data_IF_018391088546
#
_entry.id   IF_018391088546
#
_cell.length_a   1.000
_cell.length_b   1.000
_cell.length_c   1.000
_cell.angle_alpha   90.00
_cell.angle_beta   90.00
_cell.angle_gamma   90.00
#
_symmetry.space_group_name_H-M   'P 1'
#
loop_
_entity.id
_entity.type
_entity.pdbx_description
1 polymer ?
#
# COMPACT_ATOMS: atom_id res chain seq x y z
N UNK A 1 -18.11 29.61 -44.20
CA UNK A 1 -17.61 28.53 -43.80
C UNK A 1 -18.62 27.35 -43.01
N UNK A 2 -19.50 26.51 -43.08
CA UNK A 2 -20.54 25.50 -43.37
C UNK A 2 -19.78 25.04 -41.62
N UNK A 3 -20.20 24.88 -41.04
CA UNK A 3 -20.01 23.97 -39.81
C UNK A 3 -20.39 22.88 -39.60
N UNK A 4 -19.91 21.76 -40.05
CA UNK A 4 -19.52 20.33 -40.17
C UNK A 4 -20.20 19.94 -39.08
N UNK A 5 -21.74 19.28 -39.11
CA UNK A 5 -22.41 18.39 -37.65
C UNK A 5 -22.10 17.51 -36.78
N UNK A 6 -20.48 17.25 -37.54
CA UNK A 6 -20.17 15.47 -37.37
C UNK A 6 -19.25 15.53 -36.29
N UNK A 7 -18.86 16.62 -35.67
CA UNK A 7 -18.13 16.87 -34.46
C UNK A 7 -18.48 16.69 -33.25
N UNK A 8 -19.57 16.47 -33.57
CA UNK A 8 -20.66 16.36 -31.67
C UNK A 8 -21.41 15.33 -31.51
N UNK A 9 -20.49 13.83 -31.84
CA UNK A 9 -20.66 12.64 -31.24
C UNK A 9 -19.39 11.89 -30.34
N UNK A 10 -19.57 12.71 -29.30
CA UNK A 10 -18.45 12.07 -28.54
C UNK A 10 -18.66 10.77 -28.47
N UNK A 11 -17.55 9.71 -28.34
CA UNK A 11 -17.84 8.45 -28.33
C UNK A 11 -18.33 8.10 -27.18
N UNK A 12 -19.39 7.37 -27.07
CA UNK A 12 -19.85 6.81 -25.17
C UNK A 12 -18.53 6.50 -24.93
N UNK A 13 -18.52 7.38 -24.13
CA UNK A 13 -17.80 6.48 -22.55
C UNK A 13 -17.88 5.36 -21.87
N UNK A 14 -17.22 4.21 -22.38
CA UNK A 14 -17.54 2.93 -22.15
C UNK A 14 -17.56 2.76 -19.91
N UNK A 15 -18.71 2.76 -20.30
CA UNK A 15 -18.62 2.70 -18.33
C UNK A 15 -18.07 1.47 -18.03
N UNK A 16 -17.24 1.35 -16.79
CA UNK A 16 -16.89 -0.12 -16.27
C UNK A 16 -17.86 0.20 -15.24
N UNK A 17 -18.36 -1.39 -14.69
CA UNK A 17 -19.18 -1.51 -13.27
C UNK A 17 -18.28 -1.45 -12.41
N UNK A 18 -18.67 -1.30 -11.45
CA UNK A 18 -18.12 -1.12 -10.01
C UNK A 18 -17.83 -2.68 -9.80
N UNK A 19 -17.99 -3.51 -9.86
CA UNK A 19 -17.21 -4.80 -9.31
C UNK A 19 -16.34 -5.18 -10.58
N UNK A 20 -16.36 -4.66 -11.44
CA UNK A 20 -15.37 -4.84 -12.66
C UNK A 20 -14.01 -4.15 -12.74
N UNK A 21 -14.15 -2.50 -11.91
CA UNK A 21 -13.11 -1.61 -11.30
C UNK A 21 -12.63 -2.84 -10.16
N UNK A 22 -13.43 -2.61 -9.28
CA UNK A 22 -12.76 -3.87 -7.88
C UNK A 22 -11.91 -4.99 -8.35
N UNK A 23 -12.24 -5.40 -9.25
CA UNK A 23 -11.55 -6.51 -9.90
C UNK A 23 -10.40 -6.14 -10.13
N UNK A 24 -10.43 -5.14 -11.22
CA UNK A 24 -8.70 -4.78 -12.00
C UNK A 24 -8.05 -3.84 -11.21
N UNK A 25 -8.70 -2.87 -9.76
CA UNK A 25 -7.72 -2.13 -9.55
C UNK A 25 -8.30 -2.12 -8.06
N UNK A 26 -9.10 -3.11 -7.31
CA UNK A 26 -9.00 -2.77 -6.17
C UNK A 26 -10.45 -1.71 -5.78
N UNK A 27 -11.02 -1.93 -4.58
CA UNK A 27 -11.93 -1.24 -4.11
C UNK A 27 -11.36 0.37 -4.40
N UNK A 28 -12.62 0.91 -4.01
CA UNK A 28 -11.92 3.08 -4.30
C UNK A 28 -13.07 3.49 -3.46
N UNK A 29 -13.21 5.22 -3.44
CA UNK A 29 -13.70 5.64 -2.11
C UNK A 29 -15.16 5.41 -2.37
N UNK A 30 -16.23 5.28 -1.02
CA UNK A 30 -17.30 4.55 -0.99
C UNK A 30 -17.63 3.11 -0.89
N UNK A 31 -16.40 2.05 -1.44
CA UNK A 31 -16.56 0.95 -1.39
C UNK A 31 -16.31 0.03 0.10
N UNK A 32 -16.89 -0.50 0.43
CA UNK A 32 -17.07 -1.30 1.67
C UNK A 32 -16.24 -2.91 1.75
N UNK A 33 -15.90 -3.18 2.06
CA UNK A 33 -14.51 -4.10 2.47
C UNK A 33 -14.87 -4.99 3.64
N UNK A 34 -14.64 -6.47 3.34
CA UNK A 34 -14.71 -7.03 4.87
C UNK A 34 -13.37 -6.93 5.24
N UNK A 35 -13.62 -6.66 6.64
CA UNK A 35 -12.02 -6.50 7.54
C UNK A 35 -11.61 -8.17 7.85
N UNK A 36 -10.65 -8.89 6.80
CA UNK A 36 -10.34 -10.00 7.16
C UNK A 36 -11.29 -11.00 7.08
N UNK A 37 -11.24 -12.17 8.21
CA UNK A 37 -11.94 -13.26 8.69
C UNK A 37 -12.59 -12.77 10.07
N UNK A 38 -13.44 -11.32 10.04
CA UNK A 38 -14.22 -10.83 10.70
C UNK A 38 -15.43 -10.19 9.82
N UNK A 39 -16.27 -10.29 10.98
CA UNK A 39 -17.77 -9.64 10.65
C UNK A 39 -18.15 -7.65 10.50
N UNK A 40 -17.04 -7.36 10.79
CA UNK A 40 -16.43 -5.97 10.07
C UNK A 40 -16.76 -5.50 8.86
N UNK A 41 -17.27 -4.49 8.27
CA UNK A 41 -16.94 -3.89 6.89
C UNK A 41 -16.51 -2.56 7.59
N UNK A 42 -15.11 -2.48 6.74
CA UNK A 42 -14.67 -1.25 6.62
C UNK A 42 -15.03 -0.17 5.37
N UNK A 43 -15.58 0.81 5.14
CA UNK A 43 -15.43 1.32 4.40
C UNK A 43 -14.33 2.80 3.57
N UNK A 44 -13.76 2.74 2.51
CA UNK A 44 -12.71 3.87 2.06
C UNK A 44 -13.31 5.10 2.24
N UNK A 45 -12.69 5.85 2.79
CA UNK A 45 -13.26 6.89 2.60
C UNK A 45 -12.60 8.20 2.06
N UNK A 46 -11.35 7.54 1.11
CA UNK A 46 -11.09 8.51 0.13
C UNK A 46 -9.90 6.93 -0.55
N UNK A 47 -9.63 7.72 -2.04
CA UNK A 47 -8.59 6.66 -2.99
C UNK A 47 -7.58 8.01 -3.25
N UNK A 48 -6.41 8.02 -3.39
CA UNK A 48 -5.22 8.71 -3.43
C UNK A 48 -4.33 8.17 -4.37
N UNK A 49 -4.74 6.83 -4.59
CA UNK A 49 -3.63 6.16 -5.82
C UNK A 49 -3.90 6.55 -7.22
N UNK A 50 -4.69 6.85 -7.35
CA UNK A 50 -5.50 7.91 -8.66
C UNK A 50 -4.83 9.14 -9.05
N UNK A 51 -4.64 9.94 -7.57
CA UNK A 51 -4.07 11.07 -7.76
C UNK A 51 -5.45 12.10 -7.34
N UNK A 52 -5.51 13.23 -6.97
CA UNK A 52 -6.47 14.40 -6.60
C UNK A 52 -7.42 14.48 -7.94
N UNK A 53 -8.56 13.62 -7.63
CA UNK A 53 -9.30 13.81 -8.46
C UNK A 53 -9.49 12.98 -9.64
N UNK A 54 -8.25 12.17 -10.26
CA UNK A 54 -8.15 10.71 -11.36
C UNK A 54 -8.51 9.86 -10.70
N UNK A 55 -9.74 9.36 -10.62
CA UNK A 55 -9.99 8.43 -10.57
C UNK A 55 -9.78 7.31 -11.77
N UNK A 56 -9.12 5.65 -11.75
CA UNK A 56 -8.99 5.73 -12.99
C UNK A 56 -7.90 5.40 -13.23
N UNK A 57 -6.87 6.38 -12.87
CA UNK A 57 -4.97 6.55 -13.20
C UNK A 57 -4.32 5.90 -12.48
N UNK A 58 -4.53 4.60 -11.99
CA UNK A 58 -4.07 4.22 -10.82
C UNK A 58 -2.78 3.51 -11.12
N UNK A 59 -1.43 3.80 -10.31
CA UNK A 59 -0.42 3.10 -10.82
C UNK A 59 -0.26 1.82 -10.03
N UNK A 60 -0.57 0.79 -11.06
CA UNK A 60 -0.78 -1.05 -10.85
C UNK A 60 0.64 -1.64 -11.35
N UNK A 61 1.08 -2.06 -10.34
CA UNK A 61 2.44 -2.79 -10.99
C UNK A 61 1.77 -4.56 -11.62
N UNK A 62 2.89 -5.10 -12.17
CA UNK A 62 2.53 -6.22 -12.74
C UNK A 62 2.71 -6.19 -14.40
N UNK A 63 2.82 -7.42 -15.08
CA UNK A 63 2.47 -7.84 -16.39
C UNK A 63 1.75 -7.24 -17.10
N UNK A 64 1.98 -6.21 -18.43
CA UNK A 64 0.57 -5.46 -18.55
C UNK A 64 0.09 -4.07 -18.17
N UNK A 65 0.39 -4.32 -16.73
CA UNK A 65 0.22 -2.99 -15.74
C UNK A 65 1.02 -1.71 -16.16
N UNK A 66 0.82 -0.60 -15.64
CA UNK A 66 1.39 0.57 -15.68
C UNK A 66 2.57 0.80 -15.15
N UNK A 67 2.68 0.45 -13.92
CA UNK A 67 4.08 0.42 -13.30
C UNK A 67 4.92 -0.80 -13.93
N UNK A 68 6.06 -1.09 -14.12
CA UNK A 68 7.03 -1.90 -14.76
C UNK A 68 8.13 -1.27 -15.82
N UNK A 69 9.19 -2.15 -15.95
CA UNK A 69 10.03 -1.74 -16.41
C UNK A 69 9.90 -1.24 -17.80
N UNK A 70 10.37 -0.12 -17.89
CA UNK A 70 9.83 1.10 -19.34
C UNK A 70 8.38 1.02 -19.72
N UNK A 71 7.79 1.11 -18.20
CA UNK A 71 6.36 1.56 -18.24
C UNK A 71 5.96 2.47 -17.42
N UNK A 72 6.24 3.48 -16.85
CA UNK A 72 5.42 3.77 -15.49
C UNK A 72 6.89 4.15 -14.45
N UNK A 73 7.82 3.93 -14.65
CA UNK A 73 8.93 4.02 -14.16
C UNK A 73 9.73 5.31 -14.40
N UNK A 74 10.05 6.63 -13.51
CA UNK A 74 10.76 7.67 -13.62
C UNK A 74 12.12 7.43 -13.96
N UNK A 75 12.92 8.34 -14.21
CA UNK A 75 14.62 8.15 -14.15
C UNK A 75 14.96 8.63 -12.57
N UNK A 76 14.35 8.82 -11.74
CA UNK A 76 14.90 9.44 -10.45
C UNK A 76 15.83 8.14 -10.01
N UNK A 77 16.90 8.82 -9.56
CA UNK A 77 17.91 7.85 -8.78
C UNK A 77 17.32 8.04 -7.17
N UNK A 78 17.98 6.65 -6.31
CA UNK A 78 17.63 6.71 -4.98
C UNK A 78 18.05 8.12 -4.50
N UNK A 79 19.53 8.60 -4.84
CA UNK A 79 20.19 9.91 -4.65
C UNK A 79 19.62 11.60 -4.43
N UNK A 80 18.65 10.92 -6.11
CA UNK A 80 17.67 11.94 -6.30
C UNK A 80 16.27 12.07 -5.62
N UNK A 81 15.83 10.65 -4.87
CA UNK A 81 14.88 11.10 -3.35
C UNK A 81 14.18 9.84 -4.35
N UNK A 82 14.10 9.07 -4.91
CA UNK A 82 13.17 7.38 -5.49
C UNK A 82 13.61 7.14 -4.32
N UNK A 83 12.17 6.20 -3.55
CA UNK A 83 12.28 5.11 -2.38
C UNK A 83 12.60 4.23 -2.98
N UNK A 84 12.97 3.27 -1.95
CA UNK A 84 13.61 2.19 -1.91
C UNK A 84 12.70 0.85 -2.29
N UNK A 85 11.29 1.08 -1.83
CA UNK A 85 10.19 0.59 -1.99
C UNK A 85 8.99 1.10 -2.16
N UNK A 86 8.21 1.02 -3.12
CA UNK A 86 6.85 1.29 -2.84
C UNK A 86 5.82 -0.40 -2.94
N UNK A 87 4.36 0.45 -2.29
CA UNK A 87 3.25 -0.83 -2.16
C UNK A 87 2.24 0.20 -3.09
N UNK A 88 1.60 -0.36 -3.80
CA UNK A 88 0.60 0.40 -4.81
C UNK A 88 -0.59 -0.17 -4.66
N UNK A 89 -1.64 0.65 -3.85
CA UNK A 89 -2.93 0.13 -4.66
C UNK A 89 -3.58 -0.60 -2.98
N UNK A 90 -2.64 0.01 -1.90
CA UNK A 90 -2.87 -0.60 -0.73
C UNK A 90 -4.46 -0.03 0.35
N UNK A 91 -5.31 -0.70 0.78
CA UNK A 91 -6.23 -0.31 1.85
C UNK A 91 -5.42 -0.15 2.68
N UNK A 92 -5.06 1.01 3.31
CA UNK A 92 -4.51 1.70 4.37
C UNK A 92 -5.61 1.75 5.58
N UNK A 93 -5.79 1.34 6.57
CA UNK A 93 -6.35 0.94 7.66
C UNK A 93 -5.61 1.58 8.91
N UNK A 94 -5.74 3.07 9.46
CA UNK A 94 -5.03 3.76 10.37
C UNK A 94 -5.57 4.35 11.12
N UNK A 95 -5.35 4.88 12.53
CA UNK A 95 -6.30 5.82 13.35
C UNK A 95 -7.21 7.21 12.87
N UNK A 96 -6.22 7.33 12.04
CA UNK A 96 -6.96 9.08 11.13
C UNK A 96 -7.72 8.59 9.76
N UNK A 97 -7.94 7.23 9.77
CA UNK A 97 -9.01 7.08 8.78
C UNK A 97 -8.79 5.40 7.79
N UNK A 98 -9.68 5.23 6.77
CA UNK A 98 -9.27 4.74 6.24
C UNK A 98 -9.54 4.88 4.70
N UNK A 99 -8.25 4.47 3.75
CA UNK A 99 -8.25 4.93 2.60
C UNK A 99 -7.44 4.34 1.88
N UNK A 100 -7.32 4.00 0.49
CA UNK A 100 -6.34 3.61 -0.59
C UNK A 100 -5.35 4.71 -1.10
N UNK A 101 -4.22 3.82 -1.12
CA UNK A 101 -3.20 4.44 -1.49
C UNK A 101 -1.81 3.95 -1.74
N UNK A 102 -1.01 4.41 -2.37
CA UNK A 102 0.59 3.78 -2.64
C UNK A 102 1.23 4.59 -1.54
N UNK A 103 2.31 3.76 -0.89
CA UNK A 103 2.79 4.01 0.26
C UNK A 103 4.75 4.05 -0.53
N UNK A 104 5.45 4.95 -0.49
CA UNK A 104 6.80 4.57 -0.46
C UNK A 104 7.54 4.94 0.85
N UNK A 105 8.50 3.95 0.60
CA UNK A 105 9.63 3.97 1.98
C UNK A 105 10.91 3.59 1.51
N UNK A 106 11.75 4.58 2.42
CA UNK A 106 13.26 4.82 1.86
C UNK A 106 14.25 5.47 3.45
N UNK A 107 15.16 4.46 3.60
CA UNK A 107 15.90 4.20 4.78
C UNK A 107 14.49 3.50 6.28
N UNK A 108 13.77 2.65 5.87
CA UNK A 108 13.07 1.67 6.72
C UNK A 108 11.77 2.91 7.40
N UNK A 109 12.10 4.01 6.21
CA UNK A 109 10.49 5.09 7.01
C UNK A 109 9.54 5.29 6.03
N UNK A 110 8.02 5.29 6.37
CA UNK A 110 7.72 5.85 5.24
C UNK A 110 8.11 7.10 5.05
N UNK A 111 7.95 7.32 3.66
CA UNK A 111 8.14 8.93 3.15
C UNK A 111 7.58 9.90 2.75
N UNK A 112 6.07 8.54 1.77
CA UNK A 112 4.53 9.54 1.66
C UNK A 112 4.10 8.68 1.35
N UNK A 113 2.58 8.95 1.26
CA UNK A 113 1.52 8.11 1.19
C UNK A 113 0.20 8.71 0.04
N UNK A 114 0.50 8.84 -1.27
CA UNK A 114 -0.09 8.99 -2.04
C UNK A 114 -0.40 8.70 -3.70
N UNK A 115 -0.18 8.91 -4.91
CA UNK A 115 -0.26 8.08 -6.04
C UNK A 115 1.80 8.04 -6.05
N UNK A 116 2.19 6.74 -6.48
CA UNK A 116 3.57 6.60 -6.98
C UNK A 116 3.30 6.42 -9.01
N UNK A 117 4.46 6.78 -9.14
CA UNK A 117 4.71 6.90 -10.63
C UNK A 117 5.56 7.29 -11.23
N UNK A 118 5.56 7.73 -12.67
CA UNK A 118 6.62 8.00 -13.23
C UNK A 118 5.61 9.67 -13.47
N UNK A 119 5.70 11.22 -12.87
CA UNK A 119 5.47 12.33 -13.17
C UNK A 119 5.46 12.51 -14.48
N UNK A 120 6.18 12.24 -15.41
CA UNK A 120 6.14 12.68 -16.98
C UNK A 120 5.28 12.11 -17.81
N UNK A 121 4.04 11.01 -17.29
CA UNK A 121 3.25 10.01 -17.97
C UNK A 121 2.14 10.58 -17.21
N UNK A 122 2.63 10.96 -15.93
CA UNK A 122 1.11 10.36 -15.31
C UNK A 122 0.55 11.46 -13.90
N UNK A 123 -0.35 12.33 -14.25
CA UNK A 123 -0.45 13.17 -13.18
C UNK A 123 -0.77 12.97 -11.82
N UNK A 124 -0.40 13.89 -10.73
CA UNK A 124 -1.08 13.62 -9.30
C UNK A 124 0.01 13.05 -8.75
N UNK A 125 1.31 12.54 -9.32
CA UNK A 125 2.31 11.65 -8.57
C UNK A 125 2.70 12.39 -7.77
N UNK A 126 3.11 12.17 -6.33
CA UNK A 126 3.57 12.57 -5.27
C UNK A 126 4.97 12.91 -5.28
N UNK A 127 5.56 13.78 -5.07
CA UNK A 127 7.60 14.18 -5.52
C UNK A 127 8.17 13.15 -4.41
N UNK A 128 7.67 12.60 -3.54
CA UNK A 128 8.50 11.59 -2.33
C UNK A 128 8.04 10.12 -3.22
N UNK A 129 6.85 9.91 -4.39
CA UNK A 129 6.63 8.78 -4.24
C UNK A 129 6.92 8.44 -6.11
N UNK A 130 8.09 9.16 -6.88
CA UNK A 130 8.62 9.28 -8.05
C UNK A 130 9.04 7.82 -8.38
N UNK A 131 8.74 6.64 -8.48
CA UNK A 131 9.28 5.31 -9.02
C UNK A 131 10.64 5.19 -10.12
N UNK A 132 11.63 5.02 -9.28
CA UNK A 132 13.31 5.11 -10.21
C UNK A 132 13.62 3.43 -10.61
N UNK A 133 14.72 3.21 -11.49
CA UNK A 133 14.96 2.01 -11.67
C UNK A 133 15.73 1.40 -10.41
N UNK A 134 15.90 1.45 -9.42
CA UNK A 134 15.98 0.87 -8.01
C UNK A 134 15.07 0.86 -7.11
N UNK A 135 14.02 1.19 -7.28
CA UNK A 135 12.58 0.99 -6.74
C UNK A 135 11.97 -0.04 -6.36
N UNK A 136 12.05 -1.23 -5.58
CA UNK A 136 11.17 -2.38 -5.45
C UNK A 136 9.61 -2.33 -5.67
N UNK A 137 8.92 -2.47 -6.54
CA UNK A 137 7.61 -2.72 -6.25
C UNK A 137 6.64 -3.62 -5.61
N UNK A 138 6.29 -3.22 -4.39
CA UNK A 138 5.11 -4.27 -4.32
C UNK A 138 3.55 -4.27 -4.63
N UNK A 139 3.44 -5.16 -5.05
CA UNK A 139 1.35 -4.84 -5.39
C UNK A 139 0.77 -5.13 -4.11
N UNK A 140 0.37 -4.03 -3.67
CA UNK A 140 -0.79 -3.87 -2.20
C UNK A 140 -2.18 -4.32 -2.65
N UNK A 141 -2.36 -4.53 -4.04
CA UNK A 141 -4.38 -4.94 -4.54
C UNK A 141 -4.62 -5.52 -4.05
N UNK A 142 -5.62 -5.33 -3.84
CA UNK A 142 -6.75 -6.46 -2.35
C UNK A 142 -6.14 -6.54 -1.48
N UNK A 143 -5.37 -6.20 -0.62
CA UNK A 143 -4.71 -6.37 0.57
C UNK A 143 -4.61 -5.10 1.32
N UNK A 144 -5.27 -5.26 2.73
CA UNK A 144 -5.50 -4.49 3.81
C UNK A 144 -3.96 -4.01 4.42
N UNK A 145 -3.29 -3.01 4.48
CA UNK A 145 -2.21 -2.59 5.58
C UNK A 145 -2.58 -1.87 6.90
N UNK A 146 -2.09 -2.24 7.19
CA UNK A 146 -2.17 -1.41 9.19
C UNK A 146 -0.83 -1.28 9.83
N UNK A 147 -0.31 -0.40 10.49
CA UNK A 147 0.50 -0.35 11.33
C UNK A 147 0.65 -1.83 11.94
N UNK A 148 2.20 -2.49 12.26
CA UNK A 148 2.21 -3.75 12.73
C UNK A 148 2.59 -3.32 14.43
N UNK A 149 2.31 -4.55 14.88
CA UNK A 149 1.66 -4.87 16.32
C UNK A 149 2.49 -4.38 17.25
N UNK A 150 2.74 -4.27 18.35
CA UNK A 150 3.09 -3.82 19.90
C UNK A 150 2.56 -4.75 20.73
N UNK A 151 3.63 -5.93 20.63
CA UNK A 151 3.35 -6.87 22.35
C UNK A 151 4.53 -6.81 23.22
N UNK A 152 3.92 -5.86 24.10
CA UNK A 152 4.57 -5.24 25.22
C UNK A 152 4.78 -6.11 26.62
N UNK A 153 4.04 -7.34 26.86
CA UNK A 153 4.15 -8.09 27.60
C UNK A 153 4.54 -9.40 27.33
N UNK A 154 5.91 -9.85 26.67
CA UNK A 154 6.51 -11.34 26.23
C UNK A 154 7.70 -11.87 27.27
N UNK A 155 7.59 -12.70 27.34
CA UNK A 155 8.40 -13.43 27.77
C UNK A 155 9.65 -14.34 26.89
N UNK A 156 10.93 -13.48 26.67
CA UNK A 156 11.44 -14.62 25.48
C UNK A 156 12.74 -15.99 25.92
N UNK A 157 11.50 -16.65 25.57
CA UNK A 157 11.72 -17.82 25.69
C UNK A 157 12.45 -19.14 24.99
N UNK A 158 12.38 -18.35 23.39
CA UNK A 158 12.98 -19.03 22.56
C UNK A 158 13.16 -18.43 21.13
N UNK A 159 14.07 -18.50 20.44
CA UNK A 159 14.38 -18.09 18.94
C UNK A 159 12.90 -17.69 18.26
N UNK A 160 12.22 -19.27 18.06
CA UNK A 160 10.95 -19.12 17.19
C UNK A 160 9.96 -18.31 17.78
N UNK A 161 10.09 -17.10 19.02
CA UNK A 161 8.96 -16.16 18.94
C UNK A 161 8.85 -15.59 18.40
N UNK A 162 10.10 -14.88 17.69
CA UNK A 162 10.10 -13.77 16.87
C UNK A 162 9.54 -14.43 15.55
N UNK A 163 9.73 -15.41 14.91
CA UNK A 163 9.57 -15.79 13.45
C UNK A 163 7.41 -15.69 13.41
N UNK A 164 7.03 -16.38 14.74
CA UNK A 164 5.75 -16.84 15.14
C UNK A 164 4.77 -15.34 15.48
N UNK A 165 6.01 -13.98 16.26
CA UNK A 165 5.76 -12.83 16.16
C UNK A 165 5.30 -12.51 14.51
N UNK A 166 6.09 -12.26 14.20
CA UNK A 166 5.99 -11.58 12.86
C UNK A 166 4.87 -12.24 11.88
N UNK A 167 4.94 -13.24 11.49
CA UNK A 167 3.71 -13.78 11.19
C UNK A 167 2.78 -13.99 11.63
N UNK A 168 2.38 -13.13 13.20
CA UNK A 168 0.96 -12.40 13.32
C UNK A 168 0.82 -11.19 13.71
N UNK A 169 1.92 -10.57 12.87
CA UNK A 169 1.86 -8.96 12.19
C UNK A 169 2.56 -8.45 13.68
N UNK A 170 3.43 -8.82 14.55
CA UNK A 170 3.82 -8.57 15.45
C UNK A 170 4.99 -7.75 14.98
N UNK A 171 5.69 -6.30 15.10
CA UNK A 171 6.68 -5.76 14.44
C UNK A 171 7.33 -5.27 15.90
N UNK A 172 6.89 -5.31 17.32
CA UNK A 172 8.14 -4.22 17.85
C UNK A 172 7.09 -5.43 19.29
N UNK A 173 8.33 -5.76 20.06
CA UNK A 173 8.33 -6.46 21.27
C UNK A 173 8.95 -5.93 22.40
N UNK A 174 8.30 -5.49 23.36
CA UNK A 174 8.88 -4.81 24.59
C UNK A 174 8.74 -6.69 25.41
N UNK A 175 10.01 -7.34 25.92
CA UNK A 175 9.98 -8.14 26.72
C UNK A 175 10.87 -8.51 27.48
N UNK A 176 11.30 -9.79 28.28
CA UNK A 176 11.75 -10.04 28.80
C UNK A 176 12.16 -11.17 29.33
N UNK A 177 13.45 -11.66 29.50
CA UNK A 177 13.52 -13.04 29.92
C UNK A 177 13.31 -13.99 31.32
N UNK A 178 12.37 -13.18 32.06
CA UNK A 178 12.20 -13.64 33.44
C UNK A 178 10.56 -13.75 33.87
N UNK A 179 10.25 -14.89 33.90
CA UNK A 179 8.59 -15.13 34.57
C UNK A 179 9.06 -15.07 36.00
N UNK A 180 8.24 -15.75 37.05
CA UNK A 180 8.11 -15.96 38.27
C UNK A 180 9.30 -16.80 38.66
N UNK A 181 10.42 -15.95 39.24
CA UNK A 181 12.01 -16.11 39.72
C UNK A 181 12.31 -17.78 39.67
N UNK A 182 11.94 -18.51 40.06
CA UNK A 182 12.60 -20.29 39.71
C UNK A 182 12.16 -20.84 38.23
N UNK A 183 10.91 -20.44 38.04
CA UNK A 183 10.49 -21.67 36.66
C UNK A 183 10.84 -20.86 35.23
N UNK A 184 11.36 -19.43 35.49
CA UNK A 184 11.30 -18.98 34.46
C UNK A 184 13.21 -19.27 33.70
N UNK A 185 14.32 -19.05 35.06
CA UNK A 185 15.38 -19.29 34.82
C UNK A 185 15.81 -20.23 33.78
N UNK A 186 14.81 -21.81 33.93
CA UNK A 186 15.01 -23.12 33.12
C UNK A 186 14.34 -22.37 31.42
N UNK A 187 13.60 -21.94 31.04
CA UNK A 187 12.68 -21.88 30.02
C UNK A 187 13.66 -20.51 29.08
N UNK A 188 14.31 -19.73 29.79
CA UNK A 188 15.27 -18.59 28.48
C UNK A 188 15.87 -19.23 28.06
N UNK A 189 15.82 -19.05 26.27
CA UNK A 189 17.36 -19.66 26.27
C UNK A 189 17.76 -18.69 24.80
N UNK A 190 17.18 -17.50 24.95
CA UNK A 190 17.76 -16.46 24.17
C UNK A 190 17.95 -14.95 25.51
N UNK A 191 19.43 -14.80 25.13
CA UNK A 191 19.93 -13.70 25.94
C UNK A 191 19.32 -12.01 26.02
#
# INVERSE_FOLDING_TARGET
>A
VESDPARKAGHPVSALSRPRYAALFGPTTGDRIQLADTDLLIEITEDRSGGPGLAGDEAVFGGGKVLRESMGQGRATRAEGAPDTVITGAVILDYWGIIKADIGIRDGRIVAIGKAGNPDIMSGVHPDLVVGPSTEIIAGNGRILTAGAIDCHVHLICPQIMAEALGGGITTIIGGGTGPAEGSKATTVTP
#
